data_IF_990645689829
#
_entry.id   IF_990645689829
#
_cell.length_a   1.000
_cell.length_b   1.000
_cell.length_c   1.000
_cell.angle_alpha   90.00
_cell.angle_beta   90.00
_cell.angle_gamma   90.00
#
_symmetry.space_group_name_H-M   'P 1'
#
loop_
_entity.id
_entity.type
_entity.pdbx_description
1 polymer ?
#
# COMPACT_ATOMS: atom_id res chain seq x y z
N UNK A 1 19.03 -15.71 26.95
CA UNK A 1 17.79 -15.09 26.08
C UNK A 1 17.55 -15.75 24.84
N UNK A 2 16.58 -16.92 24.25
CA UNK A 2 17.14 -17.64 23.45
C UNK A 2 16.03 -16.64 22.13
N UNK A 3 16.67 -15.95 20.75
CA UNK A 3 15.80 -15.46 20.27
C UNK A 3 14.65 -17.04 19.47
N UNK A 4 13.40 -16.77 20.45
CA UNK A 4 12.59 -17.95 19.10
C UNK A 4 12.97 -17.50 17.62
N UNK A 5 13.29 -18.57 17.05
CA UNK A 5 13.43 -18.26 15.71
C UNK A 5 11.72 -18.33 15.42
N UNK A 6 11.83 -16.85 14.83
CA UNK A 6 10.01 -16.38 14.39
C UNK A 6 10.02 -16.61 13.03
N UNK A 7 10.48 -17.77 12.81
CA UNK A 7 10.15 -18.82 10.84
C UNK A 7 8.44 -18.78 10.96
N UNK A 8 8.45 -18.36 10.32
CA UNK A 8 6.77 -18.58 10.01
C UNK A 8 6.85 -20.28 9.70
N UNK A 9 5.39 -20.98 10.19
CA UNK A 9 4.99 -22.26 9.83
C UNK A 9 4.54 -22.38 8.28
N UNK A 10 5.11 -23.75 8.13
CA UNK A 10 4.74 -23.26 6.57
C UNK A 10 2.83 -24.01 6.72
N UNK A 11 2.54 -23.66 6.00
CA UNK A 11 0.88 -23.53 5.79
C UNK A 11 1.09 -24.29 4.49
N UNK A 12 -0.08 -25.40 4.56
CA UNK A 12 -0.69 -26.34 3.35
C UNK A 12 -1.81 -26.07 3.01
N UNK A 13 -2.94 -25.69 1.76
CA UNK A 13 -4.19 -25.34 1.54
C UNK A 13 -4.61 -24.06 1.22
N UNK A 14 -3.48 -22.91 1.75
CA UNK A 14 -3.65 -21.55 1.48
C UNK A 14 -4.25 -21.50 -0.29
N UNK A 15 -5.05 -20.56 -0.53
CA UNK A 15 -5.06 -20.09 -2.20
C UNK A 15 -5.54 -18.93 -2.05
N UNK A 16 -4.84 -18.38 -2.50
CA UNK A 16 -4.48 -16.91 -3.16
C UNK A 16 -5.37 -16.99 -5.00
N UNK A 17 -5.82 -15.37 -5.45
CA UNK A 17 -5.91 -15.37 -6.87
C UNK A 17 -5.06 -14.26 -7.56
N UNK A 18 -4.60 -14.99 -8.66
CA UNK A 18 -3.55 -14.25 -9.56
C UNK A 18 -4.44 -13.66 -10.89
N UNK A 19 -4.10 -13.10 -11.48
CA UNK A 19 -3.53 -13.26 -13.51
C UNK A 19 -2.36 -13.18 -13.86
N UNK A 20 -2.73 -13.83 -14.96
CA UNK A 20 -1.26 -13.78 -16.44
C UNK A 20 -2.25 -13.22 -17.61
N UNK A 21 -0.51 -12.79 -18.35
CA UNK A 21 -0.74 -12.78 -19.50
C UNK A 21 -0.48 -14.22 -19.98
N UNK A 22 -0.97 -14.23 -21.45
CA UNK A 22 -0.94 -15.98 -22.07
C UNK A 22 -0.04 -15.21 -23.18
N UNK A 23 0.74 -16.37 -23.40
CA UNK A 23 1.83 -16.42 -24.53
C UNK A 23 1.20 -17.16 -25.49
N UNK A 24 1.53 -16.69 -27.07
CA UNK A 24 0.93 -16.74 -28.17
C UNK A 24 1.21 -18.74 -28.18
N UNK A 25 1.76 -19.20 -27.29
CA UNK A 25 2.26 -20.48 -27.13
C UNK A 25 1.46 -21.66 -26.04
N UNK A 26 0.65 -20.46 -25.57
CA UNK A 26 -0.41 -21.16 -24.28
C UNK A 26 0.08 -21.02 -22.99
N UNK A 27 1.52 -20.60 -22.88
CA UNK A 27 2.15 -20.60 -21.27
C UNK A 27 1.67 -19.31 -20.87
N UNK A 28 1.22 -19.41 -19.41
CA UNK A 28 1.13 -18.31 -17.86
C UNK A 28 2.60 -17.68 -18.04
N UNK A 29 2.20 -15.99 -18.51
CA UNK A 29 3.49 -15.06 -18.14
C UNK A 29 2.98 -14.32 -17.09
N UNK A 30 3.61 -13.87 -15.80
CA UNK A 30 3.57 -12.90 -14.99
C UNK A 30 2.70 -11.19 -15.50
N UNK A 31 2.36 -10.88 -15.04
CA UNK A 31 1.76 -9.83 -15.68
C UNK A 31 2.60 -8.66 -15.85
N UNK A 32 3.57 -8.39 -15.18
CA UNK A 32 4.42 -7.27 -14.17
C UNK A 32 6.14 -7.48 -14.88
N UNK A 33 6.29 -8.78 -15.03
CA UNK A 33 7.84 -9.42 -15.66
C UNK A 33 7.43 -10.37 -16.59
N UNK A 34 8.42 -10.22 -17.53
CA UNK A 34 8.55 -11.44 -19.23
C UNK A 34 9.98 -12.38 -18.61
N UNK A 35 9.04 -13.20 -17.37
CA UNK A 35 9.43 -14.57 -17.24
C UNK A 35 8.81 -15.94 -17.36
N UNK A 36 9.48 -16.81 -17.70
CA UNK A 36 8.53 -18.16 -18.09
C UNK A 36 8.77 -19.04 -17.00
N UNK A 37 8.55 -18.56 -15.14
CA UNK A 37 8.37 -19.00 -14.11
C UNK A 37 7.75 -19.49 -13.92
N UNK A 38 6.13 -19.42 -14.87
CA UNK A 38 4.97 -20.16 -14.81
C UNK A 38 4.80 -21.18 -15.83
N UNK A 39 5.84 -21.45 -16.60
CA UNK A 39 5.46 -22.84 -17.77
C UNK A 39 4.84 -23.72 -17.37
N UNK A 40 4.93 -24.26 -16.31
CA UNK A 40 4.93 -25.83 -15.58
C UNK A 40 3.56 -25.24 -14.76
N UNK A 41 3.29 -23.93 -14.38
CA UNK A 41 1.61 -23.66 -13.88
C UNK A 41 2.44 -23.97 -12.48
N UNK A 42 3.57 -24.35 -12.16
CA UNK A 42 4.28 -24.11 -10.86
C UNK A 42 5.40 -23.22 -10.37
N UNK A 43 5.78 -22.05 -9.73
CA UNK A 43 6.48 -21.68 -9.30
C UNK A 43 7.51 -21.31 -8.11
N UNK A 44 8.44 -21.24 -8.34
CA UNK A 44 9.55 -20.85 -6.82
C UNK A 44 9.78 -19.24 -7.26
N UNK A 45 9.93 -18.78 -6.25
CA UNK A 45 10.35 -17.51 -5.92
C UNK A 45 11.71 -17.52 -5.46
N UNK A 46 12.36 -16.70 -6.47
CA UNK A 46 13.93 -16.48 -6.43
C UNK A 46 14.29 -14.63 -6.13
N UNK A 47 14.79 -14.54 -4.78
CA UNK A 47 15.66 -13.05 -4.89
C UNK A 47 16.93 -13.11 -5.55
N UNK A 48 17.21 -11.95 -6.43
CA UNK A 48 17.93 -11.59 -6.87
C UNK A 48 19.01 -11.40 -5.65
N UNK A 49 18.88 -10.83 -4.99
CA UNK A 49 19.84 -11.09 -3.55
C UNK A 49 20.33 -12.03 -2.62
N UNK A 50 20.39 -13.16 -3.32
CA UNK A 50 20.21 -14.24 -2.87
C UNK A 50 19.90 -14.95 -1.54
N UNK A 51 19.16 -13.93 -1.12
CA UNK A 51 18.78 -14.80 0.34
C UNK A 51 16.69 -15.52 0.20
N UNK A 52 16.76 -16.39 0.64
CA UNK A 52 15.45 -17.31 0.79
C UNK A 52 14.44 -16.05 0.22
N UNK A 53 13.20 -16.66 -0.36
CA UNK A 53 12.14 -16.04 -0.52
C UNK A 53 10.74 -16.52 0.31
N UNK A 54 10.06 -15.94 0.41
CA UNK A 54 10.22 -14.48 0.90
C UNK A 54 10.37 -14.41 2.05
N UNK A 55 11.86 -12.86 2.12
CA UNK A 55 11.96 -12.57 3.50
C UNK A 55 11.51 -11.24 3.71
N UNK A 56 11.52 -11.33 5.21
CA UNK A 56 10.50 -10.38 5.79
C UNK A 56 10.97 -8.83 5.28
N UNK A 57 12.30 -8.80 5.25
CA UNK A 57 12.97 -7.54 5.13
C UNK A 57 13.56 -7.47 3.50
N UNK A 58 12.65 -7.93 2.73
CA UNK A 58 12.34 -7.92 1.22
C UNK A 58 11.52 -7.90 0.60
N UNK A 59 11.52 -8.16 -0.62
CA UNK A 59 10.15 -7.84 -1.74
C UNK A 59 9.90 -8.83 -2.49
N UNK A 60 10.78 -9.67 -2.15
CA UNK A 60 10.81 -11.22 -3.03
C UNK A 60 9.74 -12.19 -2.90
N UNK A 61 9.29 -12.78 -3.97
CA UNK A 61 8.16 -13.79 -3.51
C UNK A 61 7.19 -13.99 -4.43
N UNK A 62 5.92 -14.81 -4.31
CA UNK A 62 5.04 -14.79 -5.59
C UNK A 62 3.44 -13.56 -4.58
N UNK A 63 3.74 -13.29 -5.56
CA UNK A 63 1.99 -12.23 -4.90
C UNK A 63 1.19 -13.34 -5.43
N UNK A 64 -0.05 -13.03 -4.53
CA UNK A 64 -1.14 -13.65 -4.58
C UNK A 64 -2.19 -12.85 -4.09
N UNK A 65 -3.51 -12.33 -4.44
CA UNK A 65 -4.47 -11.78 -3.37
C UNK A 65 -5.80 -12.23 -2.67
N UNK A 66 -5.65 -11.89 -2.05
CA UNK A 66 -7.00 -12.76 -1.07
C UNK A 66 -8.30 -12.46 -2.06
N UNK A 67 -8.65 -11.67 -3.00
CA UNK A 67 -10.14 -11.53 -3.33
C UNK A 67 -9.64 -10.62 -4.60
N UNK A 68 -10.60 -11.55 -5.39
CA UNK A 68 -10.38 -11.00 -6.98
C UNK A 68 -11.32 -9.52 -7.23
N UNK A 69 -11.93 -9.11 -6.24
CA UNK A 69 -11.99 -7.86 -6.78
C UNK A 69 -10.84 -6.90 -6.70
N UNK A 70 -9.48 -7.06 -5.51
CA UNK A 70 -8.62 -6.40 -5.33
C UNK A 70 -7.51 -6.39 -6.62
N UNK A 71 -7.69 -8.36 -6.82
CA UNK A 71 -6.60 -8.17 -8.11
C UNK A 71 -7.27 -7.30 -9.31
N UNK A 72 -8.90 -7.44 -9.88
CA UNK A 72 -9.61 -6.29 -10.39
C UNK A 72 -8.94 -5.32 -10.59
N UNK A 73 -9.07 -4.86 -9.29
CA UNK A 73 -8.93 -3.15 -9.16
C UNK A 73 -7.26 -2.52 -9.45
N UNK A 74 -6.37 -3.79 -9.37
CA UNK A 74 -4.70 -3.15 -9.58
C UNK A 74 -4.85 -3.47 -11.01
N UNK A 75 -5.13 -4.70 -11.34
CA UNK A 75 -5.22 -5.08 -12.89
C UNK A 75 -6.04 -5.95 -13.83
N UNK A 76 -7.19 -4.71 -14.37
CA UNK A 76 -8.33 -4.17 -14.89
C UNK A 76 -8.25 -4.57 -16.06
N UNK A 77 -7.59 -4.97 -17.07
CA UNK A 77 -7.47 -5.18 -18.27
C UNK A 77 -7.01 -6.60 -18.58
N UNK A 78 -6.28 -7.55 -17.88
CA UNK A 78 -6.06 -9.30 -18.07
C UNK A 78 -6.93 -9.96 -16.64
N UNK A 79 -7.22 -9.23 -15.83
CA UNK A 79 -7.90 -9.78 -14.83
C UNK A 79 -9.43 -9.67 -15.32
N UNK A 80 -9.94 -9.15 -16.50
CA UNK A 80 -11.13 -9.46 -17.13
C UNK A 80 -11.18 -10.46 -18.14
N UNK A 81 -10.12 -11.13 -18.50
CA UNK A 81 -10.34 -12.19 -19.27
C UNK A 81 -9.43 -13.70 -18.80
N UNK A 82 -8.68 -13.66 -17.46
CA UNK A 82 -8.45 -14.74 -17.02
C UNK A 82 -8.35 -14.66 -15.30
N UNK A 83 -8.57 -15.31 -14.71
CA UNK A 83 -8.29 -15.57 -12.89
C UNK A 83 -7.86 -16.81 -12.96
N UNK A 84 -7.07 -16.88 -12.01
CA UNK A 84 -6.36 -18.45 -11.60
C UNK A 84 -6.14 -18.47 -10.33
N UNK A 85 -6.79 -19.65 -9.76
CA UNK A 85 -6.83 -19.48 -8.09
C UNK A 85 -5.13 -20.49 -8.12
N UNK A 86 -4.19 -20.24 -6.98
CA UNK A 86 -3.07 -20.23 -6.89
C UNK A 86 -3.29 -20.78 -5.63
N UNK A 87 -2.73 -22.12 -5.66
CA UNK A 87 -2.49 -22.82 -4.13
C UNK A 87 -0.76 -22.19 -3.85
N UNK A 88 -0.43 -21.73 -2.37
CA UNK A 88 -0.01 -21.37 -2.00
C UNK A 88 1.08 -22.51 -1.49
N UNK A 89 2.84 -22.24 -1.47
CA UNK A 89 3.44 -23.46 -0.70
C UNK A 89 4.17 -22.88 -0.03
N UNK A 90 4.61 -23.59 1.10
CA UNK A 90 6.07 -23.10 1.62
C UNK A 90 6.04 -21.99 2.55
N UNK A 91 6.91 -21.43 3.19
CA UNK A 91 7.13 -19.82 4.16
C UNK A 91 6.09 -18.69 3.29
N UNK A 92 4.48 -19.05 3.81
CA UNK A 92 3.96 -17.59 3.21
C UNK A 92 3.89 -16.17 4.22
N UNK A 93 4.08 -15.16 3.68
CA UNK A 93 3.48 -13.64 4.62
C UNK A 93 2.46 -13.23 4.27
N UNK A 94 1.32 -13.30 5.23
CA UNK A 94 0.19 -12.47 5.19
C UNK A 94 0.35 -11.11 4.74
N UNK A 95 0.21 -10.15 3.80
CA UNK A 95 0.42 -8.75 3.77
C UNK A 95 -1.36 -8.45 3.83
N UNK A 96 -1.70 -7.35 3.68
CA UNK A 96 -3.03 -6.51 3.74
C UNK A 96 -3.84 -6.74 2.59
N UNK A 97 -3.25 -6.96 1.27
CA UNK A 97 -4.46 -7.14 -0.12
C UNK A 97 -4.34 -8.77 -0.48
N UNK A 98 -3.43 -9.70 0.09
CA UNK A 98 -2.93 -11.10 0.00
C UNK A 98 -1.97 -11.33 0.82
N UNK A 99 -1.24 -12.41 -0.11
CA UNK A 99 -0.24 -13.25 0.04
C UNK A 99 1.17 -12.62 -0.59
N UNK A 100 2.28 -12.96 0.24
CA UNK A 100 3.52 -13.66 -0.68
C UNK A 100 4.40 -14.49 -0.12
N UNK A 101 4.45 -15.47 -0.91
CA UNK A 101 4.35 -17.01 -1.08
C UNK A 101 6.07 -17.09 -1.74
N UNK A 102 6.75 -18.57 -0.88
CA UNK A 102 8.25 -18.86 -1.21
C UNK A 102 7.78 -20.21 -2.73
N UNK A 103 6.46 -20.64 -2.69
CA UNK A 103 6.47 -21.27 -3.78
C UNK A 103 5.06 -21.09 -4.01
N UNK A 104 4.20 -21.70 -5.46
CA UNK A 104 3.02 -21.18 -5.98
C UNK A 104 2.81 -22.42 -7.02
N UNK A 105 1.23 -22.71 -7.36
CA UNK A 105 1.42 -23.61 -8.02
C UNK A 105 -0.33 -23.30 -8.83
N UNK A 106 -0.86 -23.15 -9.53
CA UNK A 106 -1.89 -22.67 -10.52
C UNK A 106 -2.79 -24.33 -10.50
N UNK A 107 -4.35 -24.32 -9.83
CA UNK A 107 -4.79 -25.24 -9.61
C UNK A 107 -6.27 -25.36 -10.47
N UNK A 108 -6.86 -23.90 -10.30
CA UNK A 108 -7.88 -23.58 -11.21
C UNK A 108 -8.04 -22.11 -11.88
N UNK A 109 -8.36 -21.93 -12.83
CA UNK A 109 -8.58 -21.00 -14.26
C UNK A 109 -9.78 -20.67 -14.46
N UNK A 110 -10.28 -19.84 -14.00
CA UNK A 110 -11.53 -18.70 -14.84
C UNK A 110 -10.99 -18.26 -16.11
N UNK A 111 -11.95 -18.51 -17.47
CA UNK A 111 -11.42 -18.04 -18.65
C UNK A 111 -12.94 -17.16 -18.85
N UNK A 112 -12.53 -16.09 -18.93
CA UNK A 112 -13.97 -15.21 -19.66
C UNK A 112 -14.57 -15.55 -20.84
N UNK A 113 -15.56 -16.31 -21.35
CA UNK A 113 -16.09 -16.56 -22.54
C UNK A 113 -15.86 -15.33 -23.55
N UNK A 114 -16.20 -15.72 -24.89
CA UNK A 114 -16.42 -14.65 -26.07
C UNK A 114 -15.65 -13.85 -26.32
N UNK A 115 -15.80 -12.26 -26.88
CA UNK A 115 -15.44 -12.02 -27.75
C UNK A 115 -14.02 -11.06 -26.84
N UNK A 116 -14.56 -11.20 -25.22
CA UNK A 116 -13.45 -9.85 -24.51
C UNK A 116 -12.83 -11.16 -23.60
N UNK A 117 -12.98 -12.32 -24.00
CA UNK A 117 -11.45 -13.53 -23.50
C UNK A 117 -10.39 -14.05 -24.32
N UNK A 118 -10.35 -15.01 -23.97
CA UNK A 118 -8.80 -15.42 -24.77
C UNK A 118 -9.40 -16.08 -26.59
N UNK A 119 -8.88 -15.77 -27.31
CA UNK A 119 -8.74 -16.33 -28.87
C UNK A 119 -9.40 -18.38 -28.59
N UNK A 120 -9.75 -19.07 -29.09
CA UNK A 120 -10.26 -20.38 -28.69
C UNK A 120 -8.99 -21.27 -29.19
N UNK A 121 -8.06 -20.92 -29.93
CA UNK A 121 -6.49 -21.55 -30.50
C UNK A 121 -5.66 -21.29 -29.03
N UNK A 122 -5.36 -20.04 -28.36
CA UNK A 122 -4.89 -19.69 -27.09
C UNK A 122 -5.86 -20.48 -25.94
N UNK A 123 -6.88 -21.18 -26.03
CA UNK A 123 -7.39 -21.66 -25.10
C UNK A 123 -7.06 -23.03 -24.99
N UNK A 124 -6.98 -23.64 -26.17
CA UNK A 124 -6.64 -25.15 -26.51
C UNK A 124 -5.31 -25.01 -26.11
N UNK A 125 -4.66 -24.46 -26.58
CA UNK A 125 -2.83 -24.54 -26.04
C UNK A 125 -2.93 -24.13 -24.37
N UNK A 126 -3.23 -23.45 -24.41
CA UNK A 126 -3.54 -23.09 -22.60
C UNK A 126 -4.15 -24.55 -21.88
N UNK A 127 -4.42 -25.28 -22.37
CA UNK A 127 -5.52 -26.79 -21.33
C UNK A 127 -4.36 -27.56 -22.07
N UNK A 128 -3.77 -27.33 -23.28
CA UNK A 128 -2.74 -28.63 -23.72
C UNK A 128 -1.34 -28.37 -22.30
N UNK A 129 -0.77 -27.58 -22.64
CA UNK A 129 0.20 -26.94 -21.64
C UNK A 129 -0.42 -27.31 -19.81
N UNK A 130 -1.55 -27.31 -19.57
CA UNK A 130 -1.66 -27.48 -18.02
C UNK A 130 -3.03 -28.45 -17.87
N UNK A 131 -2.50 -29.71 -18.42
CA UNK A 131 -3.50 -31.14 -17.56
C UNK A 131 -3.79 -31.31 -16.64
N UNK A 132 -3.15 -30.45 -15.46
CA UNK A 132 -3.48 -30.98 -13.87
C UNK A 132 -4.46 -29.71 -13.44
N UNK A 133 -4.42 -28.39 -14.60
CA UNK A 133 -5.43 -27.22 -14.27
C UNK A 133 -6.46 -27.42 -14.24
N UNK A 134 -7.91 -27.21 -13.62
CA UNK A 134 -9.25 -27.49 -13.98
C UNK A 134 -9.26 -25.68 -14.62
N UNK A 135 -10.46 -25.90 -15.51
CA UNK A 135 -10.79 -24.91 -16.33
C UNK A 135 -12.37 -24.73 -16.24
N UNK A 136 -12.61 -23.12 -15.67
CA UNK A 136 -13.87 -23.19 -15.52
C UNK A 136 -14.55 -21.30 -16.22
N UNK A 137 -15.70 -22.28 -16.68
CA UNK A 137 -16.24 -20.87 -17.51
C UNK A 137 -16.94 -19.74 -16.86
N UNK A 138 -17.56 -20.29 -15.75
CA UNK A 138 -17.64 -19.81 -14.38
C UNK A 138 -17.10 -18.97 -13.50
N UNK A 139 -17.07 -17.79 -13.21
CA UNK A 139 -16.33 -17.05 -11.94
C UNK A 139 -16.29 -17.73 -10.67
N UNK A 140 -18.15 -17.42 -10.51
CA UNK A 140 -18.59 -18.01 -9.23
C UNK A 140 -18.57 -19.38 -9.14
N UNK A 141 -18.09 -20.42 -9.91
CA UNK A 141 -17.81 -21.45 -9.99
C UNK A 141 -16.58 -21.94 -9.39
N UNK A 142 -15.84 -20.93 -9.89
CA UNK A 142 -14.64 -21.10 -9.40
C UNK A 142 -13.94 -20.82 -7.77
N UNK A 143 -14.79 -19.72 -7.21
CA UNK A 143 -14.66 -19.06 -6.37
C UNK A 143 -15.38 -20.22 -5.29
N UNK A 144 -16.31 -20.78 -5.95
CA UNK A 144 -17.45 -21.59 -4.88
C UNK A 144 -16.35 -23.11 -4.10
N UNK A 145 -15.49 -23.31 -5.23
CA UNK A 145 -14.30 -24.33 -4.77
C UNK A 145 -13.41 -24.04 -3.87
N UNK A 146 -13.20 -22.64 -3.94
CA UNK A 146 -12.31 -22.23 -3.01
C UNK A 146 -12.48 -21.25 -1.87
N UNK A 147 -13.30 -22.18 -1.21
CA UNK A 147 -14.05 -20.90 0.46
C UNK A 147 -13.25 -20.67 1.24
N UNK A 148 -11.86 -20.16 1.04
CA UNK A 148 -10.65 -19.60 1.82
C UNK A 148 -10.83 -18.35 1.13
N UNK A 149 -11.18 -18.16 -0.07
CA UNK A 149 -11.21 -16.99 -0.97
C UNK A 149 -12.56 -16.33 -0.21
N UNK A 150 -12.36 -15.02 -0.28
CA UNK A 150 -13.54 -14.29 0.40
C UNK A 150 -14.43 -13.84 -0.42
N UNK A 151 -15.69 -14.74 -0.15
CA UNK A 151 -16.98 -14.47 -0.98
C UNK A 151 -17.25 -13.16 -1.19
N UNK A 152 -17.69 -13.09 -2.88
CA UNK A 152 -17.85 -11.76 -2.88
C UNK A 152 -19.21 -11.36 -2.29
N UNK A 153 -20.28 -12.14 -2.24
CA UNK A 153 -21.13 -11.79 -1.55
C UNK A 153 -21.19 -11.07 -0.40
N UNK A 154 -19.73 -11.26 0.38
CA UNK A 154 -20.48 -10.74 1.47
C UNK A 154 -19.62 -9.10 1.17
N UNK A 155 -20.97 -8.50 2.15
CA UNK A 155 -21.28 -6.65 1.76
C UNK A 155 -20.18 -6.06 1.67
N UNK A 156 -20.10 -5.04 0.70
CA UNK A 156 -19.05 -4.06 1.07
C UNK A 156 -18.83 -3.35 2.46
N UNK A 157 -19.93 -3.15 3.10
CA UNK A 157 -19.93 -2.74 4.47
C UNK A 157 -18.87 -3.23 5.13
N UNK A 158 -18.84 -4.92 5.52
CA UNK A 158 -18.43 -5.59 6.32
C UNK A 158 -16.53 -5.33 6.21
N UNK A 159 -15.94 -5.04 4.99
CA UNK A 159 -15.08 -4.33 4.59
C UNK A 159 -14.77 -2.92 5.00
N UNK A 160 -15.64 -2.46 4.73
CA UNK A 160 -15.51 -1.14 5.25
C UNK A 160 -15.29 -0.64 6.30
N UNK A 161 -16.07 -1.80 7.52
CA UNK A 161 -15.89 -1.94 9.08
C UNK A 161 -14.91 -1.91 9.15
N UNK A 162 -14.05 -3.03 8.81
CA UNK A 162 -12.90 -3.55 9.00
C UNK A 162 -11.94 -2.52 8.81
N UNK A 163 -11.93 -2.20 7.67
CA UNK A 163 -10.71 -0.80 7.17
C UNK A 163 -11.20 0.70 8.06
N UNK A 164 -12.28 0.53 8.49
CA UNK A 164 -12.94 2.10 9.64
C UNK A 164 -11.84 1.77 10.85
N UNK A 165 -12.13 0.09 11.42
CA UNK A 165 -11.79 -0.19 12.33
C UNK A 165 -10.15 0.14 12.83
N UNK A 166 -9.44 -0.92 11.49
CA UNK A 166 -7.76 -0.72 11.57
C UNK A 166 -7.29 1.15 11.13
N UNK A 167 -7.88 1.77 10.75
CA UNK A 167 -8.43 3.26 10.30
C UNK A 167 -8.12 4.00 11.98
N UNK A 168 -8.95 3.88 12.34
CA UNK A 168 -9.32 4.27 13.89
C UNK A 168 -8.54 3.73 14.95
N UNK A 169 -8.00 2.32 14.68
CA UNK A 169 -7.26 1.69 15.65
C UNK A 169 -5.62 2.40 15.31
N UNK A 170 -4.99 3.20 14.02
CA UNK A 170 -4.00 3.41 13.75
C UNK A 170 -4.30 5.20 14.16
N UNK A 171 -5.38 5.83 13.84
CA UNK A 171 -5.32 7.04 14.22
C UNK A 171 -5.54 7.39 16.07
N UNK A 172 -5.85 6.37 16.32
CA UNK A 172 -5.57 6.19 18.37
C UNK A 172 -4.19 5.96 18.25
N UNK A 173 -3.61 5.08 18.01
CA UNK A 173 -2.13 4.78 18.23
C UNK A 173 -1.27 5.52 17.71
N UNK A 174 -1.26 6.27 16.78
CA UNK A 174 -0.42 7.36 16.24
C UNK A 174 -0.62 8.93 16.63
N UNK A 175 -2.13 9.09 16.70
CA UNK A 175 -2.60 10.14 17.90
C UNK A 175 -2.47 10.53 19.22
N UNK A 176 -2.37 9.20 19.96
CA UNK A 176 -1.89 9.41 21.48
C UNK A 176 -0.42 10.19 21.59
N UNK A 177 0.42 10.23 20.96
CA UNK A 177 1.83 11.20 21.00
C UNK A 177 1.22 12.57 20.56
N UNK A 178 0.94 12.58 19.61
CA UNK A 178 0.75 14.11 18.72
C UNK A 178 -0.45 14.75 19.54
N UNK A 179 -1.36 13.66 20.15
CA UNK A 179 -2.85 14.94 21.05
C UNK A 179 -2.02 15.01 22.14
N UNK A 180 -1.18 14.17 22.64
CA UNK A 180 -0.48 14.38 23.99
C UNK A 180 0.53 15.24 23.87
N UNK A 181 0.89 15.58 22.95
CA UNK A 181 2.03 16.88 22.44
C UNK A 181 1.19 18.26 22.32
N UNK A 182 0.33 18.25 21.50
CA UNK A 182 -1.11 19.32 21.34
C UNK A 182 -1.51 19.85 22.83
N UNK A 183 -2.09 18.55 23.39
CA UNK A 183 -2.68 19.07 24.81
C UNK A 183 -1.63 19.71 26.07
N UNK A 184 -0.76 19.06 25.68
CA UNK A 184 0.78 20.01 26.45
C UNK A 184 1.02 21.36 26.21
N UNK A 185 1.05 21.33 24.99
CA UNK A 185 1.65 22.94 24.19
C UNK A 185 0.01 23.90 24.82
N UNK A 186 -1.13 23.10 24.56
CA UNK A 186 -2.43 24.01 25.02
C UNK A 186 -2.46 24.27 26.66
N UNK A 187 -1.80 23.17 27.36
CA UNK A 187 -1.89 23.58 28.60
C UNK A 187 -0.93 24.72 29.38
N UNK A 188 0.14 24.66 27.78
CA UNK A 188 1.29 25.90 28.63
C UNK A 188 1.07 26.88 28.09
N UNK A 189 0.10 27.12 26.86
CA UNK A 189 -0.17 28.47 26.51
C UNK A 189 -1.11 29.17 27.23
N UNK A 190 -2.06 27.87 28.15
CA UNK A 190 -3.24 28.48 28.91
C UNK A 190 -2.39 28.86 30.44
N UNK A 191 -1.47 28.22 31.13
CA UNK A 191 -0.85 28.32 31.91
C UNK A 191 0.30 29.97 31.70
N UNK A 192 0.72 30.21 30.72
CA UNK A 192 1.40 31.16 30.22
C UNK A 192 0.46 32.52 30.18
N UNK A 193 -0.97 32.66 29.42
CA UNK A 193 -1.63 33.36 29.36
C UNK A 193 -2.33 33.54 30.85
N UNK A 194 -2.55 32.59 32.07
CA UNK A 194 -2.81 33.04 33.23
C UNK A 194 -1.95 33.82 33.93
N UNK A 195 -0.26 33.55 33.88
CA UNK A 195 0.68 34.02 34.22
C UNK A 195 0.79 35.37 33.56
N UNK A 196 0.38 35.67 32.90
CA UNK A 196 0.48 37.04 32.00
C UNK A 196 -0.25 37.66 32.99
N UNK A 197 -2.07 37.38 32.72
CA UNK A 197 -2.83 37.98 33.00
C UNK A 197 -2.89 38.79 34.75
N UNK A 198 -2.26 37.67 35.13
CA UNK A 198 -1.73 37.75 36.71
C UNK A 198 -1.06 38.79 37.05
N UNK A 199 0.27 39.19 36.43
CA UNK A 199 1.01 39.63 36.43
C UNK A 199 0.90 41.05 35.79
N UNK A 200 -0.41 41.67 34.76
CA UNK A 200 -0.65 42.56 34.23
C UNK A 200 -1.40 43.47 35.28
N UNK A 201 -2.47 42.37 36.13
CA UNK A 201 -3.43 43.11 36.89
C UNK A 201 -2.74 43.44 38.35
N UNK A 202 -1.59 42.47 38.48
CA UNK A 202 -0.99 43.54 39.44
C UNK A 202 -0.30 44.45 39.82
N UNK A 203 -0.08 44.87 38.25
CA UNK A 203 0.94 46.28 37.44
C UNK A 203 -0.33 46.83 37.58
N UNK A 204 -1.44 47.12 37.24
CA UNK A 204 -2.44 48.00 36.63
C UNK A 204 -3.87 47.62 37.32
N UNK A 205 -4.19 47.40 38.31
CA UNK A 205 -5.24 47.41 39.34
C UNK A 205 -6.58 48.34 38.45
N UNK A 206 -6.33 49.17 38.08
CA UNK A 206 -7.50 49.63 37.71
C UNK A 206 -8.12 49.33 35.96
N UNK A 207 -7.11 48.26 35.84
CA UNK A 207 -7.79 47.63 34.06
C UNK A 207 -8.19 46.30 33.91
N UNK A 208 -7.96 45.37 35.57
CA UNK A 208 -7.75 44.40 35.62
C UNK A 208 -9.24 43.62 35.10
N UNK A 209 -9.95 43.85 35.05
CA UNK A 209 -11.66 43.34 34.88
C UNK A 209 -11.69 43.56 33.14
N UNK A 210 -11.11 44.37 31.97
CA UNK A 210 -11.56 44.14 30.77
C UNK A 210 -10.37 43.22 30.53
N UNK A 211 -9.08 43.22 30.51
CA UNK A 211 -8.34 43.17 29.89
C UNK A 211 -8.06 41.32 29.90
N UNK A 212 -8.40 40.89 31.56
CA UNK A 212 -8.87 39.15 31.66
C UNK A 212 -10.07 38.41 30.69
N UNK A 213 -11.16 39.46 30.37
CA UNK A 213 -11.82 39.07 29.95
C UNK A 213 -11.37 38.59 28.14
N UNK A 214 -10.69 39.73 27.46
CA UNK A 214 -9.95 40.12 26.38
C UNK A 214 -9.55 38.67 26.23
N UNK A 215 -8.23 38.55 27.16
CA UNK A 215 -7.27 37.87 26.92
C UNK A 215 -7.96 35.99 27.22
N UNK A 216 -8.83 35.64 27.90
CA UNK A 216 -9.87 34.56 27.79
C UNK A 216 -10.17 34.38 26.82
N UNK A 217 -11.07 35.25 26.30
CA UNK A 217 -11.89 35.39 25.31
C UNK A 217 -11.21 34.98 23.75
N UNK A 218 -9.67 35.63 23.45
CA UNK A 218 -8.70 35.22 22.70
C UNK A 218 -7.95 34.02 22.73
N UNK A 219 -7.80 33.44 23.65
CA UNK A 219 -7.32 32.13 24.23
C UNK A 219 -8.48 30.71 24.39
N UNK A 220 -9.82 31.32 24.46
CA UNK A 220 -10.60 30.26 23.99
C UNK A 220 -10.84 29.99 22.47
N UNK A 221 -10.87 31.29 21.52
CA UNK A 221 -10.93 31.25 20.05
C UNK A 221 -9.92 30.65 19.16
N UNK A 222 -8.65 31.14 19.87
CA UNK A 222 -7.48 30.05 18.97
C UNK A 222 -7.65 28.72 19.51
N UNK A 223 -7.74 28.07 20.50
CA UNK A 223 -8.08 26.40 20.78
C UNK A 223 -9.37 26.30 19.81
N UNK A 224 -9.98 26.86 19.88
CA UNK A 224 -11.76 26.60 19.06
C UNK A 224 -11.12 26.50 17.61
N UNK A 225 -10.17 27.52 16.61
CA UNK A 225 -9.89 27.51 15.26
C UNK A 225 -8.92 26.44 15.45
N UNK A 226 -7.54 25.76 16.87
CA UNK A 226 -6.94 24.80 16.19
C UNK A 226 -7.10 23.64 16.18
N UNK A 227 -8.94 23.22 16.89
CA UNK A 227 -9.62 22.05 16.54
C UNK A 227 -10.43 21.58 16.03
N UNK A 228 -11.01 22.76 15.11
CA UNK A 228 -11.67 22.94 13.81
C UNK A 228 -11.05 22.99 12.45
N UNK A 229 -9.84 23.19 12.37
CA UNK A 229 -9.12 23.19 11.48
C UNK A 229 -8.83 21.96 11.45
N UNK A 230 -8.15 21.25 11.92
CA UNK A 230 -7.61 19.68 11.82
C UNK A 230 -8.36 18.77 11.51
N UNK A 231 -9.92 18.41 12.32
CA UNK A 231 -11.00 17.66 11.86
C UNK A 231 -11.39 17.43 10.40
N UNK A 232 -11.11 18.69 9.79
CA UNK A 232 -12.14 18.73 8.60
C UNK A 232 -10.95 18.63 7.22
N UNK A 233 -9.70 18.70 7.62
CA UNK A 233 -8.89 18.58 6.79
C UNK A 233 -8.03 16.67 6.91
N UNK A 234 -8.25 16.14 7.85
CA UNK A 234 -8.29 14.87 8.25
C UNK A 234 -9.28 14.07 7.38
N UNK A 235 -10.34 14.43 7.99
CA UNK A 235 -11.94 14.00 6.88
C UNK A 235 -11.77 13.72 5.28
N UNK A 236 -11.11 14.97 4.87
CA UNK A 236 -11.32 15.50 3.41
C UNK A 236 -9.94 14.39 2.91
N UNK A 237 -8.99 14.44 3.16
CA UNK A 237 -7.82 13.43 2.94
C UNK A 237 -8.31 12.08 2.51
N UNK A 238 -9.07 11.46 3.99
CA UNK A 238 -9.73 10.23 3.85
C UNK A 238 -10.74 9.99 2.93
N UNK A 239 -11.57 10.68 2.78
CA UNK A 239 -12.69 10.90 1.80
C UNK A 239 -12.13 10.49 -0.08
N UNK A 240 -11.32 11.26 -0.12
CA UNK A 240 -10.58 11.25 -0.82
C UNK A 240 -9.62 10.73 -2.10
N UNK A 241 -9.35 9.94 -1.14
CA UNK A 241 -8.32 8.92 -1.04
C UNK A 241 -8.36 7.12 -0.71
N UNK A 242 -9.12 7.87 0.00
CA UNK A 242 -9.94 6.08 0.39
C UNK A 242 -8.43 4.97 0.84
N UNK A 243 -7.68 5.68 1.05
CA UNK A 243 -6.45 5.25 2.38
C UNK A 243 -6.59 6.71 3.57
N UNK A 244 -6.21 6.06 4.47
CA UNK A 244 -5.61 6.80 5.51
C UNK A 244 -4.60 7.19 5.20
N UNK A 245 -4.51 8.99 5.20
CA UNK A 245 -3.11 9.51 4.85
C UNK A 245 -2.23 8.76 5.87
N UNK A 246 -0.93 8.86 5.76
CA UNK A 246 0.44 8.39 6.60
C UNK A 246 0.58 9.21 7.17
N UNK A 247 0.49 9.76 8.41
CA UNK A 247 0.94 10.80 9.30
C UNK A 247 2.10 11.16 9.05
N UNK A 248 3.05 10.49 7.67
CA UNK A 248 4.43 11.06 7.72
C UNK A 248 3.68 12.48 7.27
N UNK A 249 2.94 12.78 6.24
CA UNK A 249 2.75 14.34 5.73
C UNK A 249 3.21 15.14 6.87
N UNK A 250 3.03 15.23 7.62
CA UNK A 250 3.79 16.22 8.93
C UNK A 250 4.51 16.45 9.67
N UNK A 251 5.83 15.25 8.62
CA UNK A 251 6.96 15.59 9.27
C UNK A 251 8.04 16.19 8.84
N UNK A 252 8.05 16.51 7.29
CA UNK A 252 8.59 17.00 6.34
C UNK A 252 8.08 18.28 5.22
N UNK A 253 7.29 18.85 6.07
CA UNK A 253 7.38 20.61 5.15
C UNK A 253 7.60 21.65 6.15
N UNK A 254 8.83 22.65 5.55
CA UNK A 254 9.25 23.58 6.28
C UNK A 254 7.96 24.95 7.22
N UNK A 255 6.96 24.13 7.37
CA UNK A 255 6.02 25.38 8.52
C UNK A 255 6.74 26.45 9.53
N UNK A 256 7.97 26.07 9.46
CA UNK A 256 8.97 26.78 10.78
C UNK A 256 9.32 28.07 10.30
N UNK A 257 9.53 28.50 8.63
CA UNK A 257 9.36 29.98 8.29
C UNK A 257 8.58 31.24 8.55
N UNK A 258 7.25 30.84 8.54
CA UNK A 258 6.00 31.44 8.02
C UNK A 258 5.34 31.48 9.48
N UNK A 259 5.20 30.54 10.64
CA UNK A 259 4.81 30.37 11.23
C UNK A 259 5.65 31.59 12.40
N UNK A 260 6.86 31.20 12.10
CA UNK A 260 8.45 32.22 13.01
C UNK A 260 7.88 33.81 12.88
N UNK A 261 7.59 33.66 11.54
CA UNK A 261 7.32 35.16 11.24
C UNK A 261 6.20 36.03 11.85
N UNK A 262 5.15 35.09 11.37
CA UNK A 262 4.14 35.44 12.62
C UNK A 262 3.95 35.96 13.90
N UNK A 263 4.70 34.55 14.55
CA UNK A 263 4.74 35.22 16.08
C UNK A 263 5.74 36.21 16.68
N UNK A 264 7.11 36.71 15.10
CA UNK A 264 7.99 37.87 15.55
C UNK A 264 6.96 38.96 15.20
N UNK A 265 6.11 38.73 14.31
CA UNK A 265 5.49 40.00 14.12
C UNK A 265 4.34 40.56 14.92
N UNK A 266 3.53 39.81 15.64
CA UNK A 266 2.50 39.31 17.28
C UNK A 266 3.25 40.07 18.32
N UNK A 267 4.31 39.69 18.00
CA UNK A 267 5.47 40.11 19.39
C UNK A 267 5.85 41.14 19.50
N UNK A 268 6.42 41.87 17.87
CA UNK A 268 6.74 43.37 18.00
C UNK A 268 6.00 44.25 17.52
N UNK A 269 4.62 44.14 16.96
CA UNK A 269 3.37 44.80 17.16
C UNK A 269 2.94 45.18 18.56
N UNK A 270 2.91 43.86 19.29
CA UNK A 270 2.75 44.56 20.78
C UNK A 270 3.59 44.71 21.43
N UNK A 271 5.13 44.79 21.22
CA UNK A 271 6.03 45.58 22.26
C UNK A 271 6.07 46.59 21.42
N UNK A 272 5.92 47.39 20.31
CA UNK A 272 5.93 48.73 19.45
C UNK A 272 4.35 49.80 20.33
N UNK A 273 3.37 48.88 20.50
CA UNK A 273 2.07 49.04 20.89
C UNK A 273 2.43 49.77 23.02
N UNK A 274 3.35 48.97 23.88
CA UNK A 274 3.69 49.22 25.01
C UNK A 274 4.97 50.22 24.97
N UNK A 275 5.56 50.74 23.51
CA UNK A 275 6.43 51.66 23.62
C UNK A 275 5.75 52.88 23.82
N UNK A 276 4.40 53.09 22.56
CA UNK A 276 3.85 54.07 22.22
C UNK A 276 2.42 54.54 23.22
N UNK A 277 3.07 55.08 24.48
CA UNK A 277 2.11 55.64 25.97
C UNK A 277 0.91 55.93 25.70
N UNK A 278 0.33 55.78 23.97
CA UNK A 278 -1.24 56.48 23.29
C UNK A 278 -2.20 55.30 23.74
N UNK A 279 -2.87 55.56 24.46
CA UNK A 279 -4.37 54.81 24.84
C UNK A 279 -5.03 54.46 23.55
N UNK A 280 -5.00 55.37 22.18
CA UNK A 280 -6.04 54.84 20.95
C UNK A 280 -4.90 54.07 20.21
N UNK A 281 -3.90 53.42 21.02
CA UNK A 281 -3.07 52.20 20.32
C UNK A 281 -3.92 50.57 19.84
N UNK A 282 -5.10 50.69 20.68
CA UNK A 282 -5.70 49.80 20.80
C UNK A 282 -6.44 49.20 19.68
N UNK A 283 -6.96 50.62 18.52
CA UNK A 283 -7.48 50.75 17.90
C UNK A 283 -6.97 49.88 16.40
N UNK A 284 -5.24 50.27 16.71
CA UNK A 284 -4.74 49.36 15.50
C UNK A 284 -4.30 48.31 14.79
N UNK A 285 -4.11 47.92 16.77
CA UNK A 285 -3.63 46.33 16.78
C UNK A 285 -4.95 45.30 16.31
N UNK A 286 -6.32 45.21 16.66
CA UNK A 286 -7.25 44.79 15.95
C UNK A 286 -7.16 44.57 14.35
N UNK A 287 -7.01 45.23 13.75
CA UNK A 287 -7.12 45.05 11.90
C UNK A 287 -5.65 43.95 11.85
N UNK A 288 -4.71 44.15 12.62
CA UNK A 288 -3.64 43.40 12.39
C UNK A 288 -3.38 41.78 12.37
N UNK A 289 -4.32 41.46 13.98
CA UNK A 289 -4.84 40.26 14.23
C UNK A 289 -5.83 39.86 13.37
N UNK A 290 -6.51 40.77 12.88
CA UNK A 290 -7.51 40.04 11.47
C UNK A 290 -6.93 39.66 10.69
N UNK A 291 -6.03 40.91 10.12
CA UNK A 291 -5.42 40.59 8.73
C UNK A 291 -4.08 38.90 8.51
N UNK A 292 -3.74 39.36 10.06
CA UNK A 292 -3.26 37.80 9.90
C UNK A 292 -3.84 36.56 10.22
N UNK A 293 -4.82 36.64 11.01
CA UNK A 293 -5.96 35.44 11.17
C UNK A 293 -6.28 35.09 9.44
N UNK A 294 -6.93 36.15 9.25
CA UNK A 294 -7.44 36.09 7.30
C UNK A 294 -6.37 35.19 6.64
N UNK A 295 -4.97 35.80 6.73
CA UNK A 295 -4.14 35.51 5.58
C UNK A 295 -3.81 33.49 6.20
N UNK A 296 -3.66 33.23 6.99
CA UNK A 296 -3.44 32.36 7.58
C UNK A 296 -4.35 30.80 7.00
N UNK A 297 -5.55 31.54 7.04
CA UNK A 297 -6.82 30.43 6.81
C UNK A 297 -6.88 30.59 4.81
N UNK A 298 -6.34 31.75 4.49
CA UNK A 298 -6.23 31.75 2.99
C UNK A 298 -4.76 30.56 2.42
N UNK A 299 -4.06 30.82 3.13
CA UNK A 299 -3.39 30.18 2.79
C UNK A 299 -3.17 28.65 3.04
N UNK A 300 -3.54 28.32 3.69
CA UNK A 300 -4.35 26.76 4.65
C UNK A 300 -5.15 26.54 3.39
N UNK A 301 -6.22 27.11 3.06
CA UNK A 301 -7.00 26.86 1.52
C UNK A 301 -6.53 27.07 0.37
N UNK A 302 -5.34 27.65 0.12
CA UNK A 302 -4.87 27.55 -1.26
C UNK A 302 -3.71 25.93 -1.33
N UNK A 303 -3.56 25.30 -0.20
CA UNK A 303 -2.45 24.43 -0.11
C UNK A 303 -2.88 22.83 -0.04
N UNK A 304 -4.07 23.60 0.09
CA UNK A 304 -5.07 22.12 0.23
C UNK A 304 -5.89 22.39 -1.12
N UNK A 305 -6.16 23.19 -1.96
CA UNK A 305 -6.89 22.72 -3.28
C UNK A 305 -5.72 22.62 -4.06
N UNK A 306 -4.37 22.73 -4.16
CA UNK A 306 -3.05 22.86 -5.22
C UNK A 306 -3.48 21.35 -5.95
N UNK A 307 -3.42 21.20 -6.92
CA UNK A 307 -3.32 20.47 -7.92
C UNK A 307 -2.11 19.48 -7.56
N UNK A 308 -1.90 18.30 -7.36
CA UNK A 308 -0.80 17.54 -7.35
C UNK A 308 -0.19 17.38 -8.41
N UNK A 309 1.26 17.51 -8.44
CA UNK A 309 2.19 17.97 -9.82
C UNK A 309 1.45 16.43 -10.75
N UNK A 310 1.12 16.23 -11.83
CA UNK A 310 1.23 15.04 -12.85
C UNK A 310 2.39 14.54 -12.69
N UNK A 311 3.03 13.15 -12.46
CA UNK A 311 4.16 12.30 -12.88
C UNK A 311 4.47 12.61 -14.22
N UNK A 312 5.72 13.69 -14.52
CA UNK A 312 6.40 13.42 -15.91
C UNK A 312 6.30 12.38 -16.65
N UNK A 313 5.89 11.82 -17.62
CA UNK A 313 6.29 10.81 -18.59
C UNK A 313 7.87 10.74 -18.62
N UNK A 314 8.22 9.41 -18.15
CA UNK A 314 9.83 9.41 -18.59
C UNK A 314 9.81 8.53 -20.10
N UNK A 315 10.33 9.84 -21.16
CA UNK A 315 10.61 8.90 -22.17
C UNK A 315 11.54 7.84 -22.01
N UNK A 316 11.73 7.21 -22.54
CA UNK A 316 12.60 5.92 -22.82
C UNK A 316 13.77 6.08 -23.82
N UNK A 317 14.72 5.94 -22.86
CA UNK A 317 16.43 6.10 -23.26
C UNK A 317 16.49 5.83 -24.74
N UNK A 318 16.55 6.80 -25.78
CA UNK A 318 16.93 6.18 -26.87
C UNK A 318 18.27 5.34 -27.16
N UNK A 319 17.75 4.54 -28.63
CA UNK A 319 18.94 3.45 -28.92
C UNK A 319 20.76 4.54 -29.33
N UNK A 320 21.42 4.15 -28.52
CA UNK A 320 22.36 4.30 -29.02
C UNK A 320 22.91 3.27 -29.50
N UNK A 321 24.13 3.65 -30.40
CA UNK A 321 24.85 2.30 -31.52
C UNK A 321 25.78 1.18 -30.35
N UNK A 322 25.06 -0.05 -30.76
CA UNK A 322 26.22 -1.07 -30.30
C UNK A 322 27.69 -0.86 -30.75
N UNK A 323 28.04 -0.66 -29.83
CA UNK A 323 29.59 -1.10 -29.96
C UNK A 323 30.00 -2.15 -29.30
N UNK A 324 30.10 -2.96 -29.68
CA UNK A 324 31.30 -4.85 -29.29
C UNK A 324 32.65 -4.19 -29.00
N UNK A 325 32.67 -4.86 -27.47
CA UNK A 325 33.96 -4.82 -27.37
C UNK A 325 34.16 -6.21 -27.22
N UNK A 326 35.69 -7.14 -28.11
CA UNK A 326 36.18 -8.11 -28.08
C UNK A 326 36.65 -8.35 -27.09
N UNK A 327 36.40 -10.28 -26.91
CA UNK A 327 37.88 -10.51 -26.04
C UNK A 327 38.23 -10.56 -24.64
N UNK A 328 37.44 -10.90 -23.87
CA UNK A 328 38.03 -11.33 -22.36
C UNK A 328 37.30 -12.88 -22.06
N UNK A 329 38.16 -14.02 -22.15
CA UNK A 329 37.88 -15.53 -21.36
C UNK A 329 37.29 -15.08 -20.30
N UNK A 330 36.62 -16.17 -19.90
CA UNK A 330 35.99 -16.43 -18.42
C UNK A 330 37.23 -16.83 -17.72
N UNK A 331 36.86 -16.71 -16.48
CA UNK A 331 37.88 -17.29 -15.33
C UNK A 331 37.01 -18.67 -14.72
N UNK A 332 37.44 -19.38 -14.54
CA UNK A 332 36.98 -20.50 -13.80
C UNK A 332 35.82 -20.09 -12.71
N UNK A 333 34.89 -20.81 -12.53
CA UNK A 333 34.29 -20.91 -11.16
C UNK A 333 34.61 -21.69 -10.41
N UNK A 334 35.34 -20.75 -9.52
CA UNK A 334 35.76 -21.13 -7.53
C UNK A 334 34.63 -21.50 -7.03
N UNK A 335 34.56 -22.89 -6.16
CA UNK A 335 33.63 -23.20 -5.28
C UNK A 335 32.27 -22.97 -5.21
N UNK A 336 31.86 -24.23 -6.18
CA UNK A 336 30.58 -24.81 -5.35
C UNK A 336 30.30 -25.06 -3.94
N UNK A 337 29.90 -24.23 -3.06
CA UNK A 337 28.90 -24.55 -1.51
C UNK A 337 28.27 -25.64 -1.79
N UNK A 338 28.16 -26.93 -1.87
CA UNK A 338 27.56 -27.83 -1.60
C UNK A 338 26.71 -27.83 -0.41
N UNK A 339 25.46 -27.54 0.03
CA UNK A 339 24.80 -27.18 1.03
C UNK A 339 23.73 -29.02 1.12
N UNK A 340 24.39 -29.33 1.95
CA UNK A 340 23.64 -30.95 2.23
C UNK A 340 22.22 -30.50 2.72
N UNK A 341 21.23 -31.42 2.14
CA UNK A 341 19.58 -30.81 2.13
C UNK A 341 19.56 -32.03 4.01
N UNK A 342 19.67 -31.16 5.15
CA UNK A 342 19.26 -31.59 5.89
C UNK A 342 18.34 -30.37 6.67
N UNK A 343 16.96 -30.77 6.55
CA UNK A 343 15.88 -29.99 7.65
C UNK A 343 14.42 -29.94 6.77
N UNK A 344 14.97 -30.03 5.40
CA UNK A 344 13.45 -29.47 4.66
C UNK A 344 13.24 -30.97 3.94
N UNK A 345 12.13 -31.57 4.32
CA UNK A 345 11.71 -32.70 3.61
C UNK A 345 10.77 -32.07 2.66
N UNK A 346 10.82 -32.34 1.57
CA UNK A 346 9.90 -32.24 0.71
C UNK A 346 8.77 -33.12 0.99
N UNK A 347 7.73 -32.00 0.94
CA UNK A 347 6.58 -32.90 1.07
C UNK A 347 5.68 -33.12 -0.38
N UNK A 348 5.98 -33.87 -0.58
CA UNK A 348 6.09 -34.69 -1.78
C UNK A 348 4.16 -35.20 -1.70
N UNK A 349 3.62 -33.96 -1.81
CA UNK A 349 2.31 -34.35 -2.16
C UNK A 349 2.09 -35.17 -3.38
N UNK A 350 1.90 -36.29 -3.52
CA UNK A 350 1.45 -37.59 -4.67
C UNK A 350 0.41 -37.39 -4.16
N UNK A 351 -0.67 -37.05 -5.42
CA UNK A 351 -1.83 -37.59 -6.17
C UNK A 351 -2.03 -38.92 -5.73
N UNK A 352 -3.11 -39.87 -5.23
CA UNK A 352 -3.66 -40.57 -5.01
C UNK A 352 -3.47 -41.00 -6.82
N UNK A 353 -2.83 -41.90 -7.11
CA UNK A 353 -2.99 -42.65 -8.60
C UNK A 353 -4.13 -43.44 -8.85
N UNK A 354 -5.20 -43.47 -10.01
CA UNK A 354 -6.14 -44.04 -9.93
C UNK A 354 -5.36 -45.11 -11.00
N UNK A 355 -6.69 -46.39 -11.01
CA UNK A 355 -5.55 -47.89 -11.13
C UNK A 355 -5.19 -47.80 -12.17
N UNK A 356 -3.96 -48.19 -12.31
CA UNK A 356 -3.24 -48.75 -13.56
C UNK A 356 -3.79 -49.87 -14.43
N UNK A 357 -5.26 -49.82 -14.97
CA UNK A 357 -5.65 -50.73 -15.59
C UNK A 357 -4.70 -50.87 -17.21
N UNK A 358 -4.21 -51.57 -17.68
CA UNK A 358 -3.48 -52.34 -18.50
C UNK A 358 -4.00 -52.27 -20.01
N UNK A 359 -3.48 -51.18 -20.93
CA UNK A 359 -4.13 -51.26 -22.17
C UNK A 359 -2.47 -51.64 -22.90
N UNK A 360 -2.68 -52.55 -23.31
CA UNK A 360 -1.43 -53.32 -24.56
C UNK A 360 -1.74 -52.15 -25.80
N UNK A 361 -0.61 -51.99 -25.72
CA UNK A 361 -0.41 -50.73 -27.27
C UNK A 361 -0.35 -51.56 -28.17
N UNK A 362 -1.07 -50.74 -29.35
CA UNK A 362 -1.62 -51.53 -30.78
C UNK A 362 0.44 -51.97 -31.53
N UNK A 363 0.59 -53.22 -31.67
CA UNK A 363 1.09 -53.77 -32.68
C UNK A 363 1.51 -52.73 -33.80
N UNK A 364 2.09 -52.01 -34.47
CA UNK A 364 2.60 -51.56 -35.31
C UNK A 364 2.32 -52.39 -37.02
N UNK A 365 1.71 -51.46 -36.93
CA UNK A 365 1.21 -51.85 -38.71
C UNK A 365 1.73 -50.78 -39.67
N UNK A 366 2.81 -50.27 -40.18
CA UNK A 366 3.02 -49.37 -41.44
C UNK A 366 2.45 -49.83 -42.28
N UNK A 367 2.14 -48.30 -43.15
CA UNK A 367 1.62 -48.17 -44.86
C UNK A 367 1.58 -47.07 -44.99
N UNK A 368 2.36 -46.23 -45.70
CA UNK A 368 1.73 -45.66 -46.90
C UNK A 368 0.72 -44.05 -46.15
N UNK A 369 0.70 -43.36 -46.91
CA UNK A 369 -0.23 -42.11 -47.28
C UNK A 369 1.14 -40.96 -46.74
N UNK A 370 1.78 -40.12 -47.67
CA UNK A 370 1.23 -39.00 -48.09
C UNK A 370 2.11 -38.45 -49.24
N UNK A 371 1.53 -38.73 -50.48
CA UNK A 371 1.96 -37.64 -51.80
C UNK A 371 0.50 -37.50 -52.48
N UNK A 372 0.23 -36.36 -52.06
CA UNK A 372 -0.74 -35.52 -53.37
C UNK A 372 -1.37 -33.96 -52.67
#
# INVERSE_FOLDING_TARGET
MSLADDTPDPVVGLHGVRTFRVSADGRLLPVAVMTNDWATGACIAHCTRGHQAPDMNCTCGIYSFTSWRELRSQYPVPSRRLIAVVALEGVTVQGTRGYRSQAGRVVDVWLRPGRQGLPAVTVALLRANYPGVRFHDELPELLARHPGLPDPSRPRRELLRRGLRDWWDRVHRAGRPTVRRGLAVLAAVLLATVAAVSVSTMAHPALGGTTALTLSAVGASMVFLLVIAEIPLQVAVFLRTGVSPPLQFLARRPAGSVGRIGVLLAVAGGLACLAHHDTDAAGSALPLVVGWTLMMVVESFATAVAPTPMPVPTTPPGEGPIVRPHGVAPAPPTSRRRWDHRGVVPVIVTVPGGPADGVEPPKDTGKEWWDG
#
